data_IF_919506196125
#
_entry.id   IF_919506196125
#
_cell.length_a   1.000
_cell.length_b   1.000
_cell.length_c   1.000
_cell.angle_alpha   90.00
_cell.angle_beta   90.00
_cell.angle_gamma   90.00
#
_symmetry.space_group_name_H-M   'P 1'
#
loop_
_entity.id
_entity.type
_entity.pdbx_description
1 polymer ?
#
# COMPACT_ATOMS: atom_id res chain seq x y z
N UNK A 1 6.64 -11.72 14.09
CA UNK A 1 6.77 -11.40 12.55
C UNK A 1 8.15 -10.70 12.42
N UNK A 2 8.73 -10.69 11.59
CA UNK A 2 9.50 -9.65 11.21
C UNK A 2 8.79 -8.15 10.48
N UNK A 3 9.49 -7.17 10.60
CA UNK A 3 8.71 -6.03 10.33
C UNK A 3 8.67 -5.87 8.78
N UNK A 4 7.81 -5.67 8.24
CA UNK A 4 7.21 -5.17 6.97
C UNK A 4 8.26 -4.02 6.43
N UNK A 5 9.14 -4.69 5.55
CA UNK A 5 10.97 -3.48 5.09
C UNK A 5 10.18 -2.60 4.04
N UNK A 6 8.74 -3.57 3.33
CA UNK A 6 8.41 -2.47 1.90
C UNK A 6 7.18 -2.88 1.35
N UNK A 7 6.00 -1.89 0.66
CA UNK A 7 5.26 -2.40 0.29
C UNK A 7 5.33 -1.75 -1.00
N UNK A 8 5.16 -2.72 -2.63
CA UNK A 8 5.24 -2.17 -3.55
C UNK A 8 4.62 -2.59 -4.45
N UNK A 9 4.07 -1.82 -6.07
CA UNK A 9 3.73 -2.73 -7.18
C UNK A 9 4.76 -2.78 -8.25
N UNK A 10 4.64 -4.30 -8.61
CA UNK A 10 5.39 -5.07 -9.24
C UNK A 10 4.91 -5.48 -10.34
N UNK A 11 4.77 -4.64 -11.50
CA UNK A 11 4.20 -4.80 -13.10
C UNK A 11 5.16 -6.14 -13.99
N UNK A 12 5.00 -7.07 -14.33
CA UNK A 12 5.94 -7.90 -15.09
C UNK A 12 7.60 -8.25 -15.06
N UNK A 13 7.54 -8.13 -13.71
CA UNK A 13 9.35 -7.76 -12.62
C UNK A 13 9.34 -6.74 -12.47
N UNK A 14 8.97 -5.55 -12.91
CA UNK A 14 9.80 -4.21 -12.67
C UNK A 14 8.44 -3.70 -11.80
N UNK A 15 9.65 -2.89 -10.55
CA UNK A 15 8.56 -2.22 -9.99
C UNK A 15 8.29 -0.87 -10.19
N UNK A 16 6.90 -0.46 -10.36
CA UNK A 16 6.54 1.01 -11.04
C UNK A 16 6.22 2.12 -9.74
N UNK A 17 5.56 1.35 -8.52
CA UNK A 17 5.65 2.49 -7.24
C UNK A 17 5.72 1.54 -5.53
N UNK A 18 5.85 2.47 -5.11
CA UNK A 18 6.60 2.24 -3.36
C UNK A 18 5.19 2.68 -2.83
N UNK A 19 4.96 2.20 -1.38
CA UNK A 19 4.42 2.88 -0.58
C UNK A 19 5.18 3.69 0.74
N UNK A 20 5.30 5.00 0.34
CA UNK A 20 5.71 5.82 1.56
C UNK A 20 4.98 6.83 2.18
N UNK A 21 5.63 7.25 2.74
CA UNK A 21 4.97 8.34 3.42
C UNK A 21 4.68 9.49 2.83
N UNK A 22 3.52 10.67 3.21
CA UNK A 22 3.03 11.32 2.77
C UNK A 22 3.56 12.39 3.65
N UNK A 23 3.56 14.19 2.92
CA UNK A 23 3.82 14.97 3.44
C UNK A 23 3.68 15.05 4.81
N UNK A 24 2.48 14.50 5.50
CA UNK A 24 1.88 14.44 6.75
C UNK A 24 2.73 13.58 7.90
N UNK A 25 3.72 12.96 7.18
CA UNK A 25 4.37 11.94 8.03
C UNK A 25 3.70 10.65 7.92
N UNK A 26 2.14 10.32 7.29
CA UNK A 26 1.39 8.98 7.80
C UNK A 26 1.32 8.45 6.43
N UNK A 27 0.98 6.63 6.15
CA UNK A 27 0.97 6.15 4.79
C UNK A 27 -0.79 6.25 4.77
N UNK A 28 -0.95 6.52 3.50
CA UNK A 28 -2.75 6.79 3.07
C UNK A 28 -3.40 5.39 2.44
N UNK A 29 -3.98 4.63 3.16
CA UNK A 29 -4.82 3.32 2.79
C UNK A 29 -6.35 4.01 2.52
N UNK A 30 -6.85 3.33 1.48
CA UNK A 30 -8.34 3.44 1.38
C UNK A 30 -8.92 2.06 1.20
N UNK A 31 -10.10 1.83 1.90
CA UNK A 31 -11.24 1.23 1.44
C UNK A 31 -11.88 0.40 0.33
N UNK A 32 -12.50 -0.18 -0.44
CA UNK A 32 -13.25 -0.74 -1.46
C UNK A 32 -13.92 0.37 -2.19
N UNK A 33 -14.12 0.80 -3.13
CA UNK A 33 -14.85 2.08 -3.43
C UNK A 33 -14.71 3.37 -2.97
N UNK A 34 -13.70 3.39 -1.61
CA UNK A 34 -13.29 5.03 -1.58
C UNK A 34 -12.18 5.28 -2.09
N UNK A 35 -11.75 6.81 -2.67
CA UNK A 35 -10.90 7.53 -2.80
C UNK A 35 -10.66 8.95 -1.96
N UNK A 36 -11.63 9.03 -1.35
CA UNK A 36 -11.50 10.56 -0.97
C UNK A 36 -11.44 10.98 0.90
N UNK A 37 -11.97 9.17 0.91
CA UNK A 37 -11.80 9.37 2.87
C UNK A 37 -10.31 8.32 2.79
N UNK A 38 -9.05 8.64 3.16
CA UNK A 38 -7.99 7.74 3.80
C UNK A 38 -8.17 7.29 5.09
N UNK A 39 -7.68 5.97 5.61
CA UNK A 39 -6.92 5.87 6.15
C UNK A 39 -5.94 5.77 6.43
N UNK A 40 -4.99 7.15 7.85
CA UNK A 40 -4.09 7.26 7.58
C UNK A 40 -3.71 6.02 9.29
N UNK A 41 -2.39 5.70 8.35
CA UNK A 41 -1.68 4.53 9.14
C UNK A 41 -0.07 5.22 9.26
N UNK A 42 0.70 4.98 10.31
CA UNK A 42 1.69 4.78 10.77
C UNK A 42 3.13 4.19 10.68
N UNK A 43 2.45 3.01 10.26
CA UNK A 43 3.92 2.15 9.82
C UNK A 43 3.67 1.57 8.73
N UNK A 44 4.38 0.53 7.95
CA UNK A 44 4.38 -0.25 6.84
C UNK A 44 3.44 -1.55 7.46
N UNK A 45 3.94 -2.07 8.68
CA UNK A 45 2.69 -3.24 9.22
C UNK A 45 1.89 -3.13 9.26
N UNK A 46 1.17 -1.74 9.86
CA UNK A 46 -0.56 -1.06 9.51
C UNK A 46 -0.72 -1.46 8.60
N UNK A 47 -0.32 -0.61 7.30
CA UNK A 47 -0.62 -0.31 5.89
C UNK A 47 -0.81 -2.19 5.41
N UNK A 48 -0.05 -3.07 5.88
CA UNK A 48 0.46 -4.83 4.95
C UNK A 48 -0.75 -5.25 5.93
N UNK A 49 -1.38 -4.91 7.30
CA UNK A 49 -2.14 -5.65 8.03
C UNK A 49 -3.52 -4.98 7.22
N UNK A 50 -3.73 -3.86 7.03
CA UNK A 50 -5.33 -3.37 6.54
C UNK A 50 -5.18 -3.94 5.41
N UNK A 51 -4.18 -3.86 4.51
CA UNK A 51 -4.21 -4.20 3.05
C UNK A 51 -4.95 -6.00 3.38
N UNK A 52 -4.50 -6.64 4.05
CA UNK A 52 -4.42 -8.16 3.87
C UNK A 52 -6.08 -8.76 4.67
N UNK A 53 -6.50 -7.40 5.34
CA UNK A 53 -7.96 -7.53 6.19
C UNK A 53 -8.70 -6.86 5.19
N UNK A 54 -8.50 -6.48 3.99
CA UNK A 54 -9.52 -5.27 3.05
C UNK A 54 -9.05 -5.82 1.65
N UNK A 55 -9.92 -7.38 1.03
CA UNK A 55 -9.56 -7.37 -0.31
C UNK A 55 -10.25 -6.24 -1.17
N UNK A 56 -9.60 -5.87 -2.29
CA UNK A 56 -9.23 -4.63 -3.10
C UNK A 56 -9.41 -3.61 -2.21
N UNK A 57 -9.23 -3.33 -1.03
CA UNK A 57 -8.92 -1.81 -0.39
C UNK A 57 -7.10 -1.56 -1.51
N UNK A 58 -6.94 -0.65 -1.05
CA UNK A 58 -5.70 -0.03 -1.35
C UNK A 58 -5.10 1.07 -1.11
N UNK A 59 -2.98 1.09 -1.11
CA UNK A 59 -3.07 2.02 -0.57
C UNK A 59 -2.05 3.31 -1.68
N UNK A 60 -2.40 4.21 -1.50
CA UNK A 60 -1.91 5.58 -2.47
C UNK A 60 0.22 5.12 -2.19
N UNK A 61 0.42 5.33 -3.39
CA UNK A 61 2.25 4.71 -3.67
C UNK A 61 2.76 5.97 -4.64
N UNK A 62 4.33 6.05 -4.25
CA UNK A 62 5.06 6.99 -4.76
C UNK A 62 5.29 6.10 -6.28
N UNK A 63 5.77 6.75 -7.60
CA UNK A 63 5.44 7.99 -7.97
C UNK A 63 4.26 7.87 -8.30
N UNK A 64 3.69 9.09 -7.96
CA UNK A 64 2.02 10.18 -8.65
C UNK A 64 0.95 9.66 -7.29
N UNK A 65 1.54 9.51 -6.23
CA UNK A 65 0.38 9.24 -5.17
C UNK A 65 -0.86 8.76 -5.33
N UNK A 66 -1.02 7.71 -6.11
CA UNK A 66 -2.11 7.33 -6.95
C UNK A 66 -2.84 5.71 -6.08
N UNK A 67 -3.93 5.42 -5.21
CA UNK A 67 -4.48 4.05 -5.10
C UNK A 67 -4.18 3.28 -5.86
N UNK A 68 -3.34 2.29 -5.42
CA UNK A 68 -3.13 1.08 -6.20
C UNK A 68 -3.85 0.25 -4.90
N UNK A 69 -4.46 -1.37 -5.96
CA UNK A 69 -5.33 -2.00 -5.42
C UNK A 69 -4.81 -3.36 -5.91
N UNK A 70 -3.62 -3.74 -7.18
CA UNK A 70 -3.47 -5.03 -7.37
C UNK A 70 -2.30 -4.63 -7.96
N UNK A 71 -1.49 -5.81 -8.08
CA UNK A 71 0.22 -5.99 -8.23
C UNK A 71 0.67 -5.62 -6.87
N UNK A 72 0.10 -5.78 -5.46
CA UNK A 72 1.09 -5.30 -4.54
C UNK A 72 1.35 -5.95 -4.43
N UNK A 73 2.98 -6.43 -3.49
CA UNK A 73 4.22 -6.73 -3.42
C UNK A 73 4.61 -6.67 -1.73
N UNK A 74 4.43 -7.62 -0.78
CA UNK A 74 4.32 -6.79 0.54
C UNK A 74 5.44 -7.97 0.50
N UNK A 75 7.13 -7.23 0.88
CA UNK A 75 8.23 -7.80 1.09
C UNK A 75 8.94 -9.07 0.11
N UNK A 76 8.35 -8.78 -0.99
CA UNK A 76 8.47 -9.76 -2.43
C UNK A 76 7.17 -10.67 -2.42
N UNK A 77 6.43 -10.84 -1.46
CA UNK A 77 5.16 -11.73 -1.91
C UNK A 77 4.22 -10.79 -2.00
N UNK A 78 3.31 -11.61 -3.40
CA UNK A 78 2.38 -10.80 -3.62
C UNK A 78 0.92 -11.10 -2.84
N UNK A 79 0.51 -9.84 -2.79
CA UNK A 79 -0.71 -9.56 -1.95
C UNK A 79 -1.97 -10.43 -3.06
N UNK A 80 -2.71 -11.24 -2.26
CA UNK A 80 -3.51 -12.18 -3.18
C UNK A 80 -4.93 -11.49 -3.05
#
# INVERSE_FOLDING_TARGET
>A
MMPVTRIERIIAGALKSRVERGSDGFYACHQFGSNVAPVTLSTLDEVADFLRANPHSGARMNPGWVKIVRNIYIDGVLLR
#
